data_IF_659182471955
#
_entry.id   IF_659182471955
#
_cell.length_a   1.000
_cell.length_b   1.000
_cell.length_c   1.000
_cell.angle_alpha   90.00
_cell.angle_beta   90.00
_cell.angle_gamma   90.00
#
_symmetry.space_group_name_H-M   'P 1'
#
loop_
_entity.id
_entity.type
_entity.pdbx_description
1 polymer ?
#
# COMPACT_ATOMS: atom_id res chain seq x y z
N UNK A 1 63.13 -7.00 -40.44
CA UNK A 1 62.94 -6.65 -39.58
C UNK A 1 62.55 -4.95 -39.92
N UNK A 2 61.38 -4.76 -40.07
CA UNK A 2 61.15 -3.48 -39.44
C UNK A 2 59.38 -3.50 -39.69
N UNK A 3 58.75 -2.79 -38.30
CA UNK A 3 57.67 -2.68 -38.48
C UNK A 3 57.30 -1.68 -39.44
N UNK A 4 55.66 -1.45 -39.63
CA UNK A 4 54.87 -0.58 -40.16
C UNK A 4 53.37 -1.31 -40.54
N UNK A 5 52.66 -0.47 -40.03
CA UNK A 5 50.97 -0.29 -39.26
C UNK A 5 50.27 -0.35 -40.51
N UNK A 6 49.07 -0.95 -40.59
CA UNK A 6 47.75 -0.58 -40.64
C UNK A 6 47.01 -0.57 -42.59
N UNK A 7 45.78 -1.49 -42.30
CA UNK A 7 45.43 -1.67 -43.49
C UNK A 7 43.91 -1.89 -43.41
N UNK A 8 43.27 -1.01 -42.54
CA UNK A 8 42.01 -1.41 -42.30
C UNK A 8 40.83 -1.59 -43.65
N UNK A 9 39.97 -2.59 -43.48
CA UNK A 9 38.96 -2.66 -44.62
C UNK A 9 39.25 -4.22 -45.49
N UNK A 10 38.03 -4.71 -45.40
CA UNK A 10 36.90 -5.25 -46.04
C UNK A 10 36.44 -6.54 -45.46
N UNK A 11 35.19 -6.48 -45.21
CA UNK A 11 34.05 -7.69 -45.39
C UNK A 11 33.40 -8.56 -44.19
N UNK A 12 32.29 -8.49 -43.77
CA UNK A 12 30.72 -7.78 -44.20
C UNK A 12 29.93 -8.53 -42.97
N UNK A 13 28.77 -7.63 -42.82
CA UNK A 13 27.74 -7.80 -42.51
C UNK A 13 27.60 -8.87 -41.48
N UNK A 14 26.98 -9.10 -40.25
CA UNK A 14 25.25 -9.19 -39.66
C UNK A 14 25.47 -9.25 -38.22
N UNK A 15 24.04 -8.19 -37.99
CA UNK A 15 23.37 -8.64 -36.73
C UNK A 15 23.74 -7.65 -35.09
N UNK A 16 24.08 -6.18 -35.52
CA UNK A 16 23.81 -6.10 -34.05
C UNK A 16 22.29 -5.84 -33.94
N UNK A 17 21.75 -7.33 -32.95
CA UNK A 17 20.84 -7.42 -32.92
C UNK A 17 20.70 -6.29 -30.81
N UNK A 18 20.36 -5.19 -31.60
CA UNK A 18 19.71 -4.66 -30.57
C UNK A 18 18.58 -4.79 -29.55
N UNK A 19 18.88 -6.01 -28.60
CA UNK A 19 17.83 -5.92 -27.91
C UNK A 19 17.52 -4.60 -26.94
N UNK A 20 16.80 -3.92 -27.55
CA UNK A 20 15.80 -3.01 -26.36
C UNK A 20 14.97 -3.72 -25.86
N UNK A 21 15.53 -4.13 -24.71
CA UNK A 21 15.20 -4.47 -23.39
C UNK A 21 14.10 -3.32 -22.87
N UNK A 22 12.90 -3.32 -23.37
CA UNK A 22 12.27 -3.05 -22.85
C UNK A 22 12.67 -3.04 -20.85
N UNK A 23 13.01 -1.86 -20.20
CA UNK A 23 12.66 -2.15 -18.50
C UNK A 23 11.64 -1.69 -18.56
N UNK A 24 11.04 -2.87 -18.13
CA UNK A 24 9.49 -2.09 -17.70
C UNK A 24 9.76 -1.72 -16.33
N UNK A 25 9.31 0.03 -16.44
CA UNK A 25 9.63 0.87 -15.65
C UNK A 25 9.36 0.57 -13.62
N UNK A 26 8.44 -0.43 -13.80
CA UNK A 26 7.94 -0.90 -12.82
C UNK A 26 8.33 -1.77 -12.27
N UNK A 27 8.82 -1.49 -10.48
CA UNK A 27 9.50 -3.03 -9.91
C UNK A 27 8.80 -4.05 -10.15
N UNK A 28 9.70 -5.03 -9.80
CA UNK A 28 9.06 -6.16 -10.15
C UNK A 28 7.76 -6.87 -9.03
N UNK A 29 7.24 -7.19 -8.92
CA UNK A 29 6.11 -7.94 -7.57
C UNK A 29 6.98 -8.85 -7.22
N UNK A 30 7.07 -8.54 -5.95
CA UNK A 30 7.94 -9.47 -4.90
C UNK A 30 7.67 -11.01 -5.45
N UNK A 31 8.44 -12.35 -5.60
CA UNK A 31 8.24 -13.32 -5.36
C UNK A 31 6.90 -14.25 -4.53
N UNK A 32 6.71 -13.60 -3.00
CA UNK A 32 6.04 -14.25 -1.96
C UNK A 32 4.66 -13.61 -2.29
N UNK A 33 4.40 -12.27 -3.11
CA UNK A 33 3.41 -11.78 -3.37
C UNK A 33 2.44 -12.60 -4.03
N UNK A 34 3.00 -13.50 -4.78
CA UNK A 34 2.07 -14.56 -5.89
C UNK A 34 1.29 -15.70 -5.36
N UNK A 35 1.98 -15.82 -4.35
CA UNK A 35 1.62 -16.80 -2.91
C UNK A 35 -0.16 -16.72 -2.81
N UNK A 36 -0.36 -15.22 -2.38
CA UNK A 36 -1.24 -14.82 -1.70
C UNK A 36 -2.66 -14.22 -2.64
N UNK A 37 -1.79 -13.86 -3.98
CA UNK A 37 -2.88 -13.02 -5.19
C UNK A 37 -4.02 -12.85 -5.51
N UNK A 38 -4.39 -14.66 -5.77
CA UNK A 38 -5.60 -15.13 -6.28
C UNK A 38 -6.54 -15.11 -4.89
N UNK A 39 -6.01 -15.03 -3.04
CA UNK A 39 -6.93 -14.88 -2.70
C UNK A 39 -6.83 -13.52 -1.91
N UNK A 40 -6.26 -12.79 -2.33
CA UNK A 40 -6.43 -11.38 -2.00
C UNK A 40 -7.58 -10.98 -3.22
N UNK A 41 -7.29 -10.92 -4.33
CA UNK A 41 -8.39 -10.57 -5.50
C UNK A 41 -9.55 -11.43 -5.46
N UNK A 42 -9.92 -12.59 -4.46
CA UNK A 42 -10.94 -12.91 -4.53
C UNK A 42 -11.73 -12.45 -3.09
N UNK A 43 -11.33 -11.80 -1.82
CA UNK A 43 -11.53 -11.72 -0.52
C UNK A 43 -11.53 -10.07 -1.10
N UNK A 44 -11.11 -9.42 -1.54
CA UNK A 44 -11.23 -8.03 -1.94
C UNK A 44 -12.60 -7.79 -2.71
N UNK A 45 -13.06 -8.68 -3.55
CA UNK A 45 -14.34 -8.18 -4.50
C UNK A 45 -15.42 -8.84 -3.56
N UNK A 46 -15.51 -9.88 -2.59
CA UNK A 46 -16.16 -10.00 -1.65
C UNK A 46 -16.57 -9.22 -0.58
N UNK A 47 -15.46 -8.33 -0.28
CA UNK A 47 -15.22 -7.44 1.06
C UNK A 47 -16.27 -5.77 0.01
N UNK A 48 -14.91 -5.65 -0.77
CA UNK A 48 -15.73 -4.10 -1.63
C UNK A 48 -15.87 -4.05 -2.90
N UNK A 49 -16.74 -5.42 -3.88
CA UNK A 49 -17.49 -5.39 -4.59
C UNK A 49 -16.11 -4.95 -5.89
N UNK A 50 -16.84 -5.87 -7.30
CA UNK A 50 -16.08 -6.39 -8.61
C UNK A 50 -15.15 -4.94 -8.49
N UNK A 51 -15.35 -3.97 -8.19
CA UNK A 51 -14.31 -2.58 -8.55
C UNK A 51 -13.15 -2.55 -7.16
N UNK A 52 -13.30 -3.50 -6.90
CA UNK A 52 -12.12 -3.34 -5.38
C UNK A 52 -10.65 -2.98 -5.83
N UNK A 53 -10.41 -1.94 -5.20
CA UNK A 53 -8.91 -1.54 -5.89
C UNK A 53 -7.66 -2.41 -4.95
N UNK A 54 -7.68 -3.97 -5.35
CA UNK A 54 -6.62 -4.93 -5.58
C UNK A 54 -5.22 -4.30 -5.13
N UNK A 55 -4.83 -3.38 -6.11
CA UNK A 55 -3.26 -3.02 -6.39
C UNK A 55 -2.86 -2.17 -5.11
N UNK A 56 -3.78 -1.29 -4.43
CA UNK A 56 -3.83 -0.52 -3.27
C UNK A 56 -3.70 -1.79 -1.60
N UNK A 57 -4.67 -2.83 -2.00
CA UNK A 57 -4.86 -3.70 -0.78
C UNK A 57 -3.15 -4.15 -0.57
N UNK A 58 -2.77 -4.64 -2.19
CA UNK A 58 -1.45 -5.29 -2.18
C UNK A 58 -0.38 -4.59 -1.63
N UNK A 59 -0.55 -3.39 -1.91
CA UNK A 59 0.54 -2.34 -1.47
C UNK A 59 0.59 -2.27 -0.11
N UNK A 60 -0.48 -2.50 0.48
CA UNK A 60 -0.80 -2.52 2.03
C UNK A 60 -0.02 -3.04 2.52
N UNK A 61 -0.19 -4.27 2.33
CA UNK A 61 0.34 -5.69 2.29
C UNK A 61 2.06 -5.58 2.43
N UNK A 62 2.00 -4.87 1.29
CA UNK A 62 3.71 -5.19 1.24
C UNK A 62 4.26 -3.79 1.99
N UNK A 63 3.64 -2.86 2.08
CA UNK A 63 4.62 -1.31 3.48
C UNK A 63 4.08 -2.15 4.70
N UNK A 64 3.53 -3.38 4.93
CA UNK A 64 3.32 -3.89 6.78
C UNK A 64 4.38 -4.81 6.30
N UNK A 65 4.61 -5.94 5.67
CA UNK A 65 5.72 -7.05 5.88
C UNK A 65 6.12 -7.32 4.57
N UNK A 66 6.33 -6.59 3.64
CA UNK A 66 7.15 -7.35 2.45
C UNK A 66 6.37 -8.69 2.17
N UNK A 67 5.24 -9.05 1.81
CA UNK A 67 4.48 -10.40 2.09
C UNK A 67 4.93 -11.58 3.39
N UNK A 68 6.22 -11.36 3.99
CA UNK A 68 6.27 -12.10 5.39
C UNK A 68 5.14 -12.37 5.91
N UNK A 69 4.39 -13.14 6.33
CA UNK A 69 3.17 -13.25 6.94
C UNK A 69 3.66 -13.71 8.73
N UNK A 70 4.75 -14.45 8.68
CA UNK A 70 5.62 -14.51 10.09
C UNK A 70 6.28 -12.82 10.37
N UNK A 71 6.19 -11.86 9.89
CA UNK A 71 7.02 -10.37 9.99
C UNK A 71 6.21 -10.23 11.62
N UNK A 72 7.39 -9.68 12.49
CA UNK A 72 7.04 -9.22 14.02
C UNK A 72 7.78 -8.14 13.91
N UNK A 73 7.25 -6.86 14.51
CA UNK A 73 8.50 -5.78 14.87
C UNK A 73 8.02 -5.65 16.37
N UNK A 74 7.87 -4.50 17.05
CA UNK A 74 8.19 -3.88 18.34
C UNK A 74 6.51 -4.11 18.78
N UNK A 75 5.56 -3.91 18.04
CA UNK A 75 3.90 -3.94 17.96
C UNK A 75 3.06 -4.82 17.67
N UNK A 76 3.60 -5.18 16.79
CA UNK A 76 2.38 -5.76 15.80
C UNK A 76 3.40 -6.79 14.72
N UNK A 77 2.56 -8.16 14.36
CA UNK A 77 2.40 -9.55 13.92
C UNK A 77 1.57 -9.44 12.47
N UNK A 78 2.61 -10.69 11.67
CA UNK A 78 1.64 -11.14 10.55
C UNK A 78 1.74 -10.37 9.39
N UNK A 79 1.10 -10.78 8.32
CA UNK A 79 0.96 -10.15 7.29
C UNK A 79 0.48 -8.86 6.86
N UNK A 80 -0.09 -8.68 7.92
CA UNK A 80 -0.61 -6.94 7.94
C UNK A 80 -0.38 -6.18 8.93
N UNK A 81 0.45 -7.13 9.41
CA UNK A 81 1.07 -6.00 11.09
C UNK A 81 -0.34 -5.40 11.58
N UNK A 82 -0.89 -6.48 12.34
CA UNK A 82 -1.75 -6.07 13.46
C UNK A 82 -0.79 -6.03 14.99
N UNK A 83 -1.29 -5.54 15.81
CA UNK A 83 -1.36 -5.20 17.37
C UNK A 83 -2.53 -6.35 18.02
N UNK A 84 -1.52 -7.05 18.79
CA UNK A 84 -2.82 -8.03 19.66
C UNK A 84 -3.90 -7.40 20.15
N UNK A 85 -3.83 -6.14 20.18
CA UNK A 85 -5.33 -5.48 20.26
C UNK A 85 -6.08 -5.37 19.90
N UNK A 86 -5.77 -4.80 18.61
CA UNK A 86 -6.39 -4.86 17.13
C UNK A 86 -7.13 -6.32 16.88
N UNK A 87 -6.54 -7.25 16.48
CA UNK A 87 -6.36 -8.55 16.57
C UNK A 87 -7.44 -8.73 17.72
N UNK A 88 -7.64 -8.61 18.73
CA UNK A 88 -8.74 -8.82 19.68
C UNK A 88 -10.11 -8.07 18.90
N UNK A 89 -10.09 -6.62 18.96
CA UNK A 89 -11.00 -6.08 18.15
C UNK A 89 -12.10 -6.69 16.85
N UNK A 90 -10.24 -7.27 15.91
CA UNK A 90 -11.28 -7.58 15.09
C UNK A 90 -11.81 -8.74 15.13
N UNK A 91 -11.61 -9.53 16.00
CA UNK A 91 -12.28 -10.96 16.59
C UNK A 91 -13.70 -10.70 16.82
N UNK A 92 -13.91 -9.56 17.68
CA UNK A 92 -14.92 -9.39 18.67
C UNK A 92 -16.00 -8.95 17.60
N UNK A 93 -15.30 -8.05 16.70
CA UNK A 93 -16.31 -7.16 15.73
C UNK A 93 -16.47 -7.93 14.26
N UNK A 94 -16.00 -9.18 13.82
CA UNK A 94 -15.85 -9.60 12.67
C UNK A 94 -16.22 -11.14 12.76
N UNK A 95 -17.73 -11.16 13.29
CA UNK A 95 -17.34 -13.12 13.41
C UNK A 95 -17.36 -13.76 12.24
N UNK A 96 -16.95 -13.81 11.24
CA UNK A 96 -16.35 -14.66 10.34
C UNK A 96 -14.26 -14.42 10.16
N UNK A 97 -14.32 -13.88 11.36
CA UNK A 97 -12.85 -13.77 11.67
C UNK A 97 -12.73 -14.14 13.58
N UNK A 98 -13.68 -14.47 14.12
CA UNK A 98 -13.32 -15.31 15.36
C UNK A 98 -13.14 -16.12 15.39
N UNK A 99 -12.47 -17.08 15.00
CA UNK A 99 -11.42 -17.83 15.57
C UNK A 99 -10.23 -17.92 15.38
N UNK A 100 -9.99 -16.87 14.17
CA UNK A 100 -8.28 -16.94 13.25
C UNK A 100 -7.67 -16.40 13.83
N UNK A 101 -6.08 -16.24 13.66
CA UNK A 101 -4.58 -16.51 14.14
C UNK A 101 -4.24 -15.40 13.26
N UNK A 102 -2.95 -14.25 14.23
CA UNK A 102 -2.60 -13.30 13.28
C UNK A 102 -1.54 -13.58 12.29
N UNK A 103 -1.18 -15.03 12.30
CA UNK A 103 0.07 -15.23 11.71
C UNK A 103 -0.74 -15.91 10.38
N UNK A 104 -2.04 -16.49 10.23
CA UNK A 104 -2.31 -17.16 9.43
C UNK A 104 -2.93 -16.07 8.32
N UNK A 105 -1.95 -16.23 7.05
CA UNK A 105 -2.43 -15.23 6.06
C UNK A 105 -3.46 -15.08 5.45
N UNK A 106 -4.02 -15.84 5.26
CA UNK A 106 -5.77 -15.73 4.92
C UNK A 106 -6.74 -15.31 5.70
N UNK A 107 -6.58 -15.09 7.30
CA UNK A 107 -7.21 -14.37 8.42
C UNK A 107 -6.57 -13.10 8.29
N UNK A 108 -5.00 -12.63 8.30
CA UNK A 108 -4.68 -11.31 7.95
C UNK A 108 -4.99 -10.61 6.87
N UNK A 109 -5.53 -11.00 5.75
CA UNK A 109 -6.14 -11.22 4.32
C UNK A 109 -7.32 -9.75 5.10
N UNK A 110 -8.45 -11.10 4.82
CA UNK A 110 -9.19 -10.89 5.25
C UNK A 110 -9.84 -9.82 6.48
N UNK A 111 -8.98 -9.69 7.46
CA UNK A 111 -9.00 -8.96 8.66
C UNK A 111 -8.69 -7.17 8.40
N UNK A 112 -7.31 -7.51 7.20
CA UNK A 112 -6.94 -5.84 6.33
C UNK A 112 -8.13 -5.38 5.99
N UNK A 113 -8.73 -5.81 4.94
CA UNK A 113 -9.99 -5.86 4.21
C UNK A 113 -10.97 -5.10 5.08
N UNK A 114 -11.34 -6.08 6.14
CA UNK A 114 -12.65 -5.57 7.04
C UNK A 114 -12.42 -4.55 7.73
N UNK A 115 -11.04 -4.47 8.28
CA UNK A 115 -10.97 -2.91 9.22
C UNK A 115 -10.80 -1.79 8.00
N UNK A 116 -10.11 -2.21 6.96
CA UNK A 116 -9.90 -0.72 6.08
C UNK A 116 -11.56 -0.29 5.51
N UNK A 117 -12.49 -1.38 5.68
CA UNK A 117 -13.56 -1.16 5.56
C UNK A 117 -14.56 -0.37 6.34
N UNK A 118 -14.04 -1.09 7.77
CA UNK A 118 -15.09 -0.78 8.83
C UNK A 118 -14.69 0.84 8.82
N UNK A 119 -13.29 1.31 8.54
CA UNK A 119 -12.24 2.84 8.77
C UNK A 119 -13.18 3.89 7.04
N UNK A 120 -13.39 3.22 6.16
CA UNK A 120 -14.19 4.10 5.46
C UNK A 120 -15.62 4.27 5.98
N UNK A 121 -16.48 3.37 6.22
CA UNK A 121 -17.35 4.24 7.27
C UNK A 121 -17.71 5.17 8.27
N UNK A 122 -16.15 5.46 8.75
CA UNK A 122 -16.44 6.31 9.94
C UNK A 122 -15.47 7.16 9.41
N UNK A 123 -14.97 7.65 8.06
CA UNK A 123 -14.30 8.60 7.77
C UNK A 123 -15.25 8.96 6.38
N UNK A 124 -15.48 10.12 6.89
CA UNK A 124 -15.95 11.02 5.53
C UNK A 124 -14.76 12.07 4.97
N UNK A 125 -14.35 12.44 3.66
CA UNK A 125 -14.01 12.68 3.01
C UNK A 125 -14.38 13.52 1.42
N UNK A 126 -13.62 14.29 0.86
CA UNK A 126 -14.44 15.28 -0.32
C UNK A 126 -14.20 13.86 -1.86
N UNK A 127 -13.27 12.89 -1.74
CA UNK A 127 -13.59 12.29 -2.78
C UNK A 127 -12.67 10.85 -2.23
N UNK A 128 -12.25 10.11 -3.41
CA UNK A 128 -11.57 8.89 -3.12
C UNK A 128 -10.29 8.70 -3.04
N UNK A 129 -9.46 9.98 -3.14
CA UNK A 129 -7.96 10.26 -3.35
C UNK A 129 -7.60 10.88 -1.83
N UNK A 130 -8.59 11.80 -1.20
CA UNK A 130 -8.64 12.11 0.63
C UNK A 130 -9.18 10.89 1.18
N UNK A 131 -10.00 9.48 0.71
CA UNK A 131 -10.42 8.82 1.28
C UNK A 131 -9.58 7.61 2.17
N UNK A 132 -8.92 7.57 0.77
CA UNK A 132 -7.75 6.40 1.38
C UNK A 132 -6.78 6.70 2.11
N UNK A 133 -6.42 8.13 1.67
CA UNK A 133 -5.44 8.19 2.35
C UNK A 133 -5.45 8.31 3.88
N UNK A 134 -6.77 9.21 4.31
CA UNK A 134 -7.07 8.96 5.68
C UNK A 134 -7.61 7.71 6.52
N UNK A 135 -7.93 6.49 5.46
CA UNK A 135 -8.19 5.37 5.78
C UNK A 135 -6.91 4.81 6.07
N UNK A 136 -6.00 4.63 5.50
CA UNK A 136 -4.66 4.14 5.55
C UNK A 136 -3.41 5.18 6.51
N UNK A 137 -3.71 6.65 6.80
CA UNK A 137 -3.41 7.10 8.15
C UNK A 137 -4.12 6.81 9.32
N UNK A 138 -5.15 6.07 8.99
CA UNK A 138 -6.11 5.63 10.59
C UNK A 138 -5.69 4.21 10.69
N UNK A 139 -5.35 3.38 9.86
CA UNK A 139 -5.09 2.20 9.62
C UNK A 139 -3.54 2.22 10.82
N UNK A 140 -2.54 2.71 10.27
CA UNK A 140 -1.39 3.12 10.93
C UNK A 140 -0.99 3.77 12.25
N UNK A 141 -1.98 5.07 12.19
CA UNK A 141 -1.96 5.80 13.22
C UNK A 141 -3.22 6.01 14.08
N UNK A 142 -4.32 5.34 13.95
CA UNK A 142 -5.20 5.39 14.52
C UNK A 142 -6.23 6.09 13.88
N UNK A 143 -7.91 6.06 14.34
CA UNK A 143 -8.79 6.91 13.79
C UNK A 143 -8.91 7.80 15.09
N UNK A 144 -8.81 7.84 16.50
CA UNK A 144 -8.86 9.04 17.21
C UNK A 144 -8.08 9.91 16.52
N UNK A 145 -6.33 9.69 16.78
CA UNK A 145 -5.67 10.54 15.86
C UNK A 145 -6.06 11.84 14.67
N UNK A 146 -6.97 10.39 13.61
CA UNK A 146 -6.99 11.33 12.50
C UNK A 146 -7.97 12.42 13.01
N UNK A 147 -9.33 11.98 13.59
CA UNK A 147 -9.83 13.34 14.11
C UNK A 147 -9.47 14.38 14.89
N UNK A 148 -8.73 14.04 15.47
CA UNK A 148 -7.49 15.20 16.11
C UNK A 148 -7.11 15.79 15.18
N UNK A 149 -6.46 15.03 14.18
CA UNK A 149 -5.65 16.01 12.85
C UNK A 149 -6.74 17.00 12.04
N UNK A 150 -7.71 16.34 11.95
CA UNK A 150 -8.91 16.73 11.30
C UNK A 150 -9.36 18.20 11.45
N UNK A 151 -9.64 18.06 13.26
CA UNK A 151 -10.41 18.95 14.71
C UNK A 151 -9.18 20.49 14.02
N UNK A 152 -7.76 19.82 13.77
CA UNK A 152 -6.88 20.89 14.13
C UNK A 152 -6.70 21.66 12.70
N UNK A 153 -7.08 20.84 11.92
CA UNK A 153 -6.56 21.05 10.41
C UNK A 153 -8.12 22.42 10.29
N UNK A 154 -9.29 22.03 10.95
CA UNK A 154 -10.90 23.14 10.86
C UNK A 154 -9.82 24.07 11.72
N UNK A 155 -9.38 23.99 12.69
CA UNK A 155 -9.54 25.71 14.03
C UNK A 155 -8.19 25.98 13.22
N UNK A 156 -7.30 25.38 12.08
CA UNK A 156 -6.43 26.46 11.36
C UNK A 156 -6.79 26.70 10.29
N UNK A 157 -8.02 27.17 9.98
CA UNK A 157 -8.79 27.71 8.73
C UNK A 157 -8.94 26.31 7.16
N UNK A 158 -8.15 25.16 7.32
CA UNK A 158 -8.38 23.99 6.29
C UNK A 158 -9.06 23.67 6.42
N UNK A 159 -9.48 22.99 5.12
CA UNK A 159 -10.74 21.32 5.25
C UNK A 159 -10.50 20.25 5.50
N UNK A 160 -11.29 19.96 6.77
CA UNK A 160 -10.86 18.90 7.17
C UNK A 160 -11.13 17.30 6.30
N UNK A 161 -12.09 17.82 5.24
CA UNK A 161 -12.30 16.56 4.53
C UNK A 161 -11.52 16.31 3.07
N UNK A 162 -10.16 17.06 3.57
CA UNK A 162 -9.39 16.93 1.88
C UNK A 162 -8.31 16.90 2.98
N UNK A 163 -7.14 15.57 2.59
CA UNK A 163 -6.49 15.04 3.14
C UNK A 163 -4.96 16.03 2.73
N UNK A 164 -4.73 15.64 1.06
CA UNK A 164 -3.29 16.20 0.50
C UNK A 164 -3.06 17.54 0.48
N UNK A 165 -2.41 18.17 1.47
CA UNK A 165 -2.14 20.05 0.98
C UNK A 165 -3.12 20.57 2.13
N UNK A 166 -3.56 19.58 2.94
CA UNK A 166 -4.67 19.65 4.29
C UNK A 166 -4.40 18.91 5.08
N UNK A 167 -5.32 18.09 5.67
CA UNK A 167 -5.16 17.30 7.11
C UNK A 167 -3.59 16.71 7.40
N UNK A 168 -2.69 16.22 6.07
CA UNK A 168 -1.87 15.95 6.32
C UNK A 168 -0.36 16.55 6.47
N UNK A 169 -1.07 17.77 6.81
CA UNK A 169 0.06 19.76 7.19
C UNK A 169 -0.04 19.59 8.93
N UNK A 170 -1.49 18.65 9.70
CA UNK A 170 -1.86 19.39 11.12
C UNK A 170 -1.67 17.85 11.72
N UNK A 171 -1.19 18.10 12.80
CA UNK A 171 -0.92 16.59 13.59
C UNK A 171 -0.28 17.37 15.12
N UNK A 172 -0.99 17.06 16.42
CA UNK A 172 -0.09 17.24 17.83
C UNK A 172 0.65 16.01 18.18
N UNK A 173 1.01 15.31 17.10
CA UNK A 173 1.64 14.26 17.30
C UNK A 173 3.32 14.60 17.65
N UNK A 174 4.05 14.19 18.25
CA UNK A 174 5.64 14.02 17.92
C UNK A 174 6.17 13.79 16.54
N UNK A 175 6.85 15.27 16.38
CA UNK A 175 7.46 15.33 14.74
C UNK A 175 7.32 13.97 14.11
N UNK A 176 8.64 13.22 14.84
CA UNK A 176 8.73 11.84 13.90
C UNK A 176 7.32 10.56 13.35
N UNK A 177 6.53 10.60 14.71
CA UNK A 177 5.21 10.13 14.32
C UNK A 177 4.27 10.56 13.50
N UNK A 178 4.22 12.12 13.43
CA UNK A 178 3.35 13.00 12.48
C UNK A 178 4.03 11.94 10.82
N UNK A 179 5.62 11.82 10.69
CA UNK A 179 6.14 11.75 9.36
C UNK A 179 5.73 10.33 8.97
N UNK A 180 6.09 9.21 10.46
CA UNK A 180 5.78 8.19 9.83
C UNK A 180 4.37 8.05 8.78
N UNK A 181 3.42 8.27 10.11
CA UNK A 181 2.29 8.38 9.97
C UNK A 181 1.76 8.78 8.00
N UNK A 182 2.12 10.22 7.88
CA UNK A 182 1.69 10.29 6.85
C UNK A 182 3.03 9.47 5.28
N UNK A 183 4.23 9.68 5.54
CA UNK A 183 4.45 8.52 4.72
C UNK A 183 4.39 7.37 4.87
N UNK A 184 3.48 6.40 5.63
CA UNK A 184 2.69 5.75 5.11
C UNK A 184 1.55 5.33 3.91
N UNK A 185 0.46 6.58 3.97
CA UNK A 185 -0.37 7.01 3.11
C UNK A 185 0.19 7.34 1.47
N UNK A 186 1.58 8.17 1.31
CA UNK A 186 2.06 8.19 0.30
C UNK A 186 3.31 7.03 -0.25
N UNK A 187 3.70 5.99 0.94
CA UNK A 187 4.17 5.23 0.07
C UNK A 187 3.33 4.03 -0.84
N UNK A 188 2.03 3.57 0.08
CA UNK A 188 0.83 3.02 -0.56
C UNK A 188 0.30 3.53 -1.56
N UNK A 189 -0.12 4.58 -1.37
CA UNK A 189 -0.75 5.01 -2.50
C UNK A 189 0.39 5.33 -4.14
N UNK A 190 1.39 5.98 -3.66
CA UNK A 190 2.32 6.52 -4.94
C UNK A 190 3.73 5.95 -5.03
N UNK A 191 4.15 5.05 -4.12
CA UNK A 191 5.19 3.95 -4.68
C UNK A 191 4.56 2.46 -4.74
N UNK A 192 4.21 1.71 -4.23
CA UNK A 192 4.16 0.77 -4.01
C UNK A 192 2.80 0.02 -4.98
N UNK A 193 1.60 1.09 -5.28
CA UNK A 193 0.48 0.89 -5.90
C UNK A 193 0.74 0.38 -7.40
N UNK A 194 1.66 0.85 -8.26
CA UNK A 194 2.88 0.87 -9.49
C UNK A 194 3.14 -0.55 -9.48
N UNK A 195 3.53 -0.82 -8.95
CA UNK A 195 4.02 -2.67 -8.58
C UNK A 195 3.23 -3.27 -8.85
N UNK A 196 1.79 -3.08 -8.47
CA UNK A 196 0.72 -4.35 -8.67
C UNK A 196 -0.63 -3.89 -9.19
N UNK A 197 -0.05 -2.94 -10.54
CA UNK A 197 -1.46 -2.37 -10.88
C UNK A 197 -2.18 -3.67 -12.37
N UNK A 198 -1.73 -4.52 -12.31
CA UNK A 198 -2.04 -5.57 -12.91
C UNK A 198 -3.05 -6.79 -12.15
N UNK A 199 -3.31 -6.28 -11.02
CA UNK A 199 -4.08 -7.25 -9.72
C UNK A 199 -5.37 -7.13 -9.88
N UNK A 200 -6.22 -5.72 -10.57
CA UNK A 200 -7.01 -5.42 -11.35
C UNK A 200 -7.25 -4.08 -11.51
N UNK A 201 -8.43 -3.95 -11.78
CA UNK A 201 -8.68 -2.34 -12.90
C UNK A 201 -8.95 -0.96 -12.31
N UNK A 202 -9.14 -1.03 -10.86
CA UNK A 202 -9.03 0.11 -9.98
C UNK A 202 -8.11 0.64 -9.54
N UNK A 203 -7.03 1.72 -9.46
CA UNK A 203 -6.27 2.50 -9.18
C UNK A 203 -6.48 3.98 -8.34
N UNK A 204 -5.89 4.04 -7.01
CA UNK A 204 -6.63 5.12 -6.53
C UNK A 204 -5.43 6.25 -6.52
N UNK A 205 -5.44 7.36 -6.62
CA UNK A 205 -5.11 8.29 -6.93
C UNK A 205 -4.25 8.42 -7.78
N UNK A 206 -4.47 8.75 -9.54
CA UNK A 206 -3.44 8.71 -10.08
C UNK A 206 -2.50 9.54 -10.25
N UNK A 207 -2.60 10.82 -9.73
CA UNK A 207 -1.50 11.49 -9.96
C UNK A 207 -1.82 12.75 -8.56
N UNK A 208 -0.71 13.45 -7.90
CA UNK A 208 -0.67 14.47 -7.30
C UNK A 208 0.42 15.43 -8.03
#
# INVERSE_FOLDING_TARGET
NSWNVDGFMKRLFLLALLVLVSQNPYAKEPEESLKYKRDLIRYSRVTWGMDAPIALFASQIHQESSWNHLAKSKYAKGLSQFTPKTAQWIRDVFPELEKGNIYNPIWSIRAMLLYDQWLDKEISSTGQCDQWAMILSSYNGGLTWLNRDKSLTEANGSNPKIWWDSVELYSSRDDWAMIENRNYSKKIIFEHQSTYKNWGNKYICMNK
#
